data_IF_074505025847
#
_entry.id   IF_074505025847
#
_cell.length_a   1.000
_cell.length_b   1.000
_cell.length_c   1.000
_cell.angle_alpha   90.00
_cell.angle_beta   90.00
_cell.angle_gamma   90.00
#
_symmetry.space_group_name_H-M   'P 1'
#
loop_
_entity.id
_entity.type
_entity.pdbx_description
1 polymer ?
#
# COMPACT_ATOMS: atom_id res chain seq x y z
N UNK A 1 -1.50 -16.05 9.28
CA UNK A 1 -1.14 -14.73 10.01
C UNK A 1 -1.27 -13.66 9.16
N UNK A 2 -0.74 -14.46 7.70
CA UNK A 2 -1.04 -13.14 6.40
C UNK A 2 -2.09 -12.52 5.75
N UNK A 3 -3.32 -13.31 6.70
CA UNK A 3 -4.96 -12.95 6.47
C UNK A 3 -4.82 -11.37 6.97
N UNK A 4 -4.15 -11.41 8.05
CA UNK A 4 -4.64 -9.41 8.67
C UNK A 4 -3.43 -9.10 8.44
N UNK A 5 -2.14 -8.85 7.56
CA UNK A 5 -1.51 -8.05 6.89
C UNK A 5 -1.92 -7.43 5.85
N UNK A 6 -2.45 -8.86 5.07
CA UNK A 6 -3.29 -7.65 3.95
C UNK A 6 -4.31 -6.99 4.15
N UNK A 7 -5.44 -7.66 5.57
CA UNK A 7 -6.70 -6.62 5.58
C UNK A 7 -5.99 -5.45 6.04
N UNK A 8 -4.81 -5.28 6.83
CA UNK A 8 -4.44 -3.96 7.29
C UNK A 8 -4.17 -3.49 6.29
N UNK A 9 -3.34 -3.51 5.15
CA UNK A 9 -2.73 -3.06 4.10
C UNK A 9 -3.86 -2.86 2.96
N UNK A 10 -4.87 -3.26 2.80
CA UNK A 10 -6.48 -2.93 2.50
C UNK A 10 -6.67 -2.12 2.91
N UNK A 11 -6.60 -1.89 4.38
CA UNK A 11 -7.57 -0.99 5.18
C UNK A 11 -6.81 0.25 5.18
N UNK A 12 -5.34 0.29 4.55
CA UNK A 12 -4.75 1.84 4.44
C UNK A 12 -4.75 2.33 2.92
N UNK A 13 -5.08 1.55 2.15
CA UNK A 13 -5.44 1.97 0.78
C UNK A 13 -6.92 2.64 0.60
N UNK A 14 -8.04 2.17 1.48
CA UNK A 14 -9.13 2.74 1.42
C UNK A 14 -9.01 4.31 2.10
N UNK A 15 -8.33 4.12 3.02
CA UNK A 15 -8.19 5.66 4.21
C UNK A 15 -7.26 6.47 3.11
N UNK A 16 -6.48 6.13 2.02
CA UNK A 16 -5.80 7.02 1.19
C UNK A 16 -6.78 7.29 0.19
N UNK A 17 -7.55 6.58 -0.04
CA UNK A 17 -8.45 6.81 -1.39
C UNK A 17 -9.19 7.76 -0.68
N UNK A 18 -9.73 7.61 0.01
CA UNK A 18 -10.56 8.87 0.44
C UNK A 18 -10.04 9.87 0.97
N UNK A 19 -8.64 10.33 1.12
CA UNK A 19 -7.63 10.94 1.53
C UNK A 19 -7.34 12.17 -0.20
N UNK A 20 -7.47 10.74 -1.14
CA UNK A 20 -7.33 11.36 -2.68
C UNK A 20 -8.69 11.50 -3.72
N UNK A 21 -9.85 11.76 -2.83
CA UNK A 21 -10.93 12.11 -3.25
C UNK A 21 -11.57 13.58 -2.61
N UNK A 22 -11.22 13.55 -0.97
CA UNK A 22 -11.22 14.85 -0.72
C UNK A 22 -10.41 15.72 -0.88
N UNK A 23 -9.17 15.21 -1.74
CA UNK A 23 -8.05 15.65 -2.64
C UNK A 23 -8.48 16.65 -3.69
N UNK A 24 -9.17 15.83 -4.92
CA UNK A 24 -9.08 16.40 -6.14
C UNK A 24 -10.54 17.57 -5.92
N UNK A 25 -11.01 16.95 -4.54
CA UNK A 25 -12.26 18.17 -5.17
C UNK A 25 -11.98 19.36 -3.92
N UNK A 26 -10.71 20.04 -3.11
CA UNK A 26 -9.64 20.97 -3.05
C UNK A 26 -8.72 21.39 -3.70
N UNK A 27 -8.71 21.03 -4.62
CA UNK A 27 -7.58 21.23 -5.92
C UNK A 27 -6.33 22.05 -5.06
N UNK A 28 -5.80 21.26 -4.44
CA UNK A 28 -4.30 21.78 -3.62
C UNK A 28 -3.30 20.66 -3.87
N UNK A 29 -1.92 21.29 -4.56
CA UNK A 29 -1.17 20.39 -5.64
C UNK A 29 -0.35 19.12 -4.35
N UNK A 30 -0.53 18.99 -2.96
CA UNK A 30 -0.38 18.08 -1.96
C UNK A 30 -0.52 16.65 -2.56
N UNK A 31 -1.90 16.33 -3.35
CA UNK A 31 -2.14 15.22 -3.11
C UNK A 31 -1.24 14.55 -4.21
N UNK A 32 -0.55 15.06 -5.12
CA UNK A 32 0.58 14.74 -6.19
C UNK A 32 1.56 13.76 -5.16
N UNK A 33 1.94 14.58 -4.13
CA UNK A 33 3.09 13.98 -2.96
C UNK A 33 2.23 12.83 -2.35
N UNK A 34 1.11 12.67 -2.20
CA UNK A 34 0.20 11.32 -1.36
C UNK A 34 0.18 10.07 -2.40
N UNK A 35 0.12 10.73 -3.73
CA UNK A 35 0.29 9.60 -5.24
C UNK A 35 1.67 8.79 -5.31
N UNK A 36 2.19 9.64 -5.17
CA UNK A 36 3.88 9.20 -4.99
C UNK A 36 4.01 8.00 -3.89
N UNK A 37 3.76 8.67 -2.38
CA UNK A 37 3.72 7.81 -1.33
C UNK A 37 3.44 6.67 -1.47
N UNK A 38 2.11 6.69 -2.10
CA UNK A 38 1.40 5.79 -2.31
C UNK A 38 1.61 4.49 -3.48
N UNK A 39 2.48 4.94 -4.58
CA UNK A 39 3.00 4.14 -5.65
C UNK A 39 4.23 3.16 -4.96
N UNK A 40 5.06 4.35 -3.83
CA UNK A 40 6.68 3.44 -3.32
C UNK A 40 5.65 2.61 -2.27
N UNK A 41 4.52 2.91 -1.75
CA UNK A 41 4.23 1.31 0.04
C UNK A 41 3.32 0.47 -1.03
N UNK A 42 3.06 0.42 -2.41
CA UNK A 42 2.79 -0.63 -2.55
C UNK A 42 3.95 -1.41 -3.85
N UNK A 43 4.88 -0.94 -3.88
CA UNK A 43 6.07 -1.27 -4.47
C UNK A 43 7.12 -2.01 -3.16
N UNK A 44 6.79 -1.17 -1.98
CA UNK A 44 7.22 -2.13 -0.98
C UNK A 44 6.31 -3.30 -0.27
N UNK A 45 5.22 -3.50 -0.57
CA UNK A 45 4.03 -4.44 -0.30
C UNK A 45 4.20 -5.45 -0.80
N UNK A 46 5.04 -5.30 -1.99
CA UNK A 46 4.83 -5.95 -3.15
C UNK A 46 6.39 -6.96 -2.93
N UNK A 47 7.57 -6.16 -2.78
CA UNK A 47 8.98 -6.73 -2.57
C UNK A 47 9.08 -7.48 -1.13
N UNK A 48 8.31 -6.83 0.07
CA UNK A 48 7.83 -7.61 1.26
C UNK A 48 6.88 -9.07 0.98
N UNK A 49 6.37 -9.35 0.03
CA UNK A 49 5.84 -10.33 -0.16
C UNK A 49 6.65 -11.44 -0.55
N UNK A 50 7.54 -11.07 -1.51
CA UNK A 50 8.16 -11.79 -2.49
C UNK A 50 9.31 -11.97 -1.54
N UNK A 51 10.10 -11.25 -0.72
CA UNK A 51 10.91 -11.64 0.31
C UNK A 51 10.23 -12.68 1.18
N UNK A 52 8.95 -12.88 1.94
CA UNK A 52 8.35 -13.47 2.59
C UNK A 52 8.50 -15.25 1.93
N UNK A 53 7.95 -14.75 0.74
CA UNK A 53 8.16 -16.28 -0.69
C UNK A 53 9.10 -16.90 -0.51
N UNK A 54 10.01 -16.11 -1.01
CA UNK A 54 11.91 -16.49 -1.21
C UNK A 54 12.22 -17.00 0.07
N UNK A 55 11.87 -16.60 1.25
CA UNK A 55 12.42 -17.11 2.91
C UNK A 55 11.51 -18.53 2.74
N UNK A 56 10.34 -18.96 2.40
CA UNK A 56 9.70 -19.97 2.33
C UNK A 56 9.85 -21.27 1.38
N UNK A 57 11.11 -20.63 0.56
CA UNK A 57 10.98 -21.73 -0.51
C UNK A 57 12.13 -22.86 -0.24
N UNK A 58 12.66 -23.19 0.91
CA UNK A 58 13.63 -24.34 1.50
C UNK A 58 12.93 -24.99 2.59
N UNK A 59 11.77 -25.55 2.25
CA UNK A 59 10.76 -26.56 3.12
C UNK A 59 9.95 -27.04 2.35
N UNK A 60 10.63 -27.85 1.12
CA UNK A 60 10.28 -29.48 0.97
C UNK A 60 11.29 -30.29 1.50
#
# INVERSE_FOLDING_TARGET
>A
SADRAVTIDMLGVLIVGFCAIMAISTGRSWYIDIAIAWVLQSFIATLALAKFLEGKSLDD
#
